data_IF_237385148217
#
_entry.id   IF_237385148217
#
_cell.length_a   1.000
_cell.length_b   1.000
_cell.length_c   1.000
_cell.angle_alpha   90.00
_cell.angle_beta   90.00
_cell.angle_gamma   90.00
#
_symmetry.space_group_name_H-M   'P 1'
#
loop_
_entity.id
_entity.type
_entity.pdbx_description
1 polymer ?
#
# COMPACT_ATOMS: atom_id res chain seq x y z
N UNK A 1 2.21 34.35 8.53
CA UNK A 1 1.94 33.55 9.63
C UNK A 1 2.01 32.16 9.07
N UNK A 2 3.67 31.41 9.59
CA UNK A 2 4.16 30.55 8.41
C UNK A 2 4.07 29.43 9.53
N UNK A 3 2.99 28.17 9.13
CA UNK A 3 2.11 26.82 9.28
C UNK A 3 3.66 26.29 9.78
N UNK A 4 4.62 26.43 10.81
CA UNK A 4 4.91 25.08 11.21
C UNK A 4 4.30 24.02 11.46
N UNK A 5 4.53 23.19 10.14
CA UNK A 5 4.36 21.78 10.62
C UNK A 5 4.85 20.76 11.52
N UNK A 6 4.44 19.96 11.94
CA UNK A 6 4.98 19.55 13.27
C UNK A 6 5.83 18.85 12.63
N UNK A 7 7.38 18.88 13.43
CA UNK A 7 8.43 18.15 12.71
C UNK A 7 8.44 17.06 14.40
N UNK A 8 8.00 15.89 13.28
CA UNK A 8 7.92 14.18 14.11
C UNK A 8 9.62 14.12 14.44
N UNK A 9 9.91 14.25 15.54
CA UNK A 9 11.47 13.80 16.12
C UNK A 9 10.97 12.46 16.04
N UNK A 10 12.61 11.72 15.12
CA UNK A 10 12.88 10.24 15.64
C UNK A 10 11.94 9.67 16.84
N UNK A 11 11.22 9.08 16.99
CA UNK A 11 10.96 8.32 18.09
C UNK A 11 10.07 8.62 18.83
N UNK A 12 9.38 9.76 18.53
CA UNK A 12 8.39 10.54 20.15
C UNK A 12 6.65 10.20 19.60
N UNK A 13 6.85 9.50 18.19
CA UNK A 13 5.59 8.95 18.37
C UNK A 13 5.96 7.25 17.48
N UNK A 14 6.23 6.26 18.61
CA UNK A 14 6.52 5.31 18.69
C UNK A 14 5.32 4.31 17.71
N UNK A 15 5.01 4.73 16.28
CA UNK A 15 4.65 3.76 15.67
C UNK A 15 4.55 1.78 16.01
N UNK A 16 3.64 1.67 16.93
CA UNK A 16 3.38 0.27 16.80
C UNK A 16 3.70 -0.30 15.83
N UNK A 17 4.96 -1.13 15.97
CA UNK A 17 5.96 -1.76 14.83
C UNK A 17 5.38 -3.50 15.61
N UNK A 18 4.32 -3.88 15.19
CA UNK A 18 3.90 -4.80 15.52
C UNK A 18 4.88 -5.81 14.61
N UNK A 19 5.75 -6.92 14.63
CA UNK A 19 6.67 -7.36 14.11
C UNK A 19 5.69 -8.28 12.65
N UNK A 20 5.65 -7.74 11.21
CA UNK A 20 5.51 -8.79 10.41
C UNK A 20 5.61 -10.16 10.47
N UNK A 21 4.91 -10.87 11.28
CA UNK A 21 5.35 -12.37 11.59
C UNK A 21 5.22 -12.89 9.79
N UNK A 22 6.16 -13.84 9.69
CA UNK A 22 6.02 -14.60 8.81
C UNK A 22 5.06 -14.86 7.64
N UNK A 23 3.85 -15.26 8.88
CA UNK A 23 2.45 -15.34 8.31
C UNK A 23 1.93 -14.33 8.01
N UNK A 24 2.04 -13.22 8.95
CA UNK A 24 1.53 -12.07 8.39
C UNK A 24 1.91 -11.60 6.78
N UNK A 25 3.33 -11.22 6.97
CA UNK A 25 3.89 -11.01 5.82
C UNK A 25 3.75 -11.74 4.27
N UNK A 26 3.37 -13.31 4.11
CA UNK A 26 2.73 -14.28 3.07
C UNK A 26 1.09 -13.65 3.23
N UNK A 27 0.79 -13.35 3.68
CA UNK A 27 -0.68 -12.76 3.56
C UNK A 27 -0.73 -11.88 2.65
N UNK A 28 -0.12 -10.44 3.75
CA UNK A 28 -0.02 -9.13 2.38
C UNK A 28 0.91 -9.20 1.53
N UNK A 29 1.58 -10.38 0.71
CA UNK A 29 2.31 -10.39 -0.48
C UNK A 29 1.21 -10.99 -1.71
N UNK A 30 0.45 -12.09 -1.01
CA UNK A 30 -0.58 -12.45 -0.98
C UNK A 30 -2.39 -11.82 -1.92
N UNK A 31 -2.07 -10.63 -1.10
CA UNK A 31 -3.00 -9.87 -1.49
C UNK A 31 -2.79 -8.53 -2.37
N UNK A 32 -1.36 -8.48 -2.29
CA UNK A 32 -0.75 -7.42 -3.16
C UNK A 32 -0.66 -8.50 -4.61
N UNK A 33 -0.58 -9.33 -4.35
CA UNK A 33 -0.56 -9.88 -5.90
C UNK A 33 -2.08 -10.04 -6.46
N UNK A 34 -2.76 -10.69 -5.83
CA UNK A 34 -4.19 -10.51 -6.35
C UNK A 34 -4.61 -9.16 -6.59
N UNK A 35 -3.82 -7.76 -5.93
CA UNK A 35 -4.62 -6.72 -6.29
C UNK A 35 -3.69 -6.05 -7.71
N UNK A 36 -2.85 -6.83 -7.82
CA UNK A 36 -2.37 -6.55 -9.07
C UNK A 36 -2.29 -6.89 -10.11
N UNK A 37 -3.21 -8.89 -10.32
CA UNK A 37 -3.62 -9.05 -11.16
C UNK A 37 -5.04 -8.49 -11.90
N UNK A 38 -5.63 -8.11 -10.51
CA UNK A 38 -7.00 -7.44 -10.77
C UNK A 38 -6.65 -5.81 -11.22
N UNK A 39 -6.00 -5.58 -10.85
CA UNK A 39 -5.58 -4.17 -11.27
C UNK A 39 -4.91 -4.16 -13.18
N UNK A 40 -4.62 -5.36 -13.27
CA UNK A 40 -4.46 -5.40 -15.34
C UNK A 40 -5.49 -6.23 -15.53
N UNK A 41 -6.47 -6.96 -15.06
CA UNK A 41 -7.45 -7.05 -15.91
C UNK A 41 -8.52 -5.92 -15.57
N UNK A 42 -8.51 -5.40 -14.86
CA UNK A 42 -9.80 -3.51 -15.11
C UNK A 42 -8.89 -2.86 -16.05
N UNK A 43 -7.26 -2.61 -16.30
CA UNK A 43 -6.87 -2.43 -17.40
C UNK A 43 -7.03 -3.15 -18.87
N UNK A 44 -7.28 -4.17 -19.16
CA UNK A 44 -7.50 -4.92 -20.14
C UNK A 44 -9.27 -4.49 -20.52
N UNK A 45 -10.05 -4.76 -19.84
CA UNK A 45 -11.66 -4.36 -19.75
C UNK A 45 -11.89 -2.57 -20.19
N UNK A 46 -10.95 -1.69 -19.74
CA UNK A 46 -11.12 -0.48 -20.08
C UNK A 46 -10.59 0.42 -20.88
N UNK A 47 -9.79 -0.75 -22.22
CA UNK A 47 -9.08 -0.37 -23.33
C UNK A 47 -10.61 -0.58 -24.19
N UNK A 48 -10.98 0.56 -24.92
CA UNK A 48 -11.96 0.71 -25.93
C UNK A 48 -11.22 -0.65 -27.29
N UNK A 49 -12.40 -1.27 -27.21
CA UNK A 49 -11.72 -2.37 -28.87
C UNK A 49 -11.91 -1.32 -29.80
N UNK A 50 -10.79 -0.67 -30.69
CA UNK A 50 -10.70 0.04 -31.48
C UNK A 50 -11.28 -0.93 -32.64
N UNK A 51 -12.17 -0.63 -33.00
CA UNK A 51 -13.04 -0.87 -34.05
C UNK A 51 -12.79 -0.86 -35.72
#
# INVERSE_FOLDING_TARGET
MTEQLPRRKPGESGFLRYPTTLASAALLIRVAQGLDEWSEGDRHESRPQDS
#
